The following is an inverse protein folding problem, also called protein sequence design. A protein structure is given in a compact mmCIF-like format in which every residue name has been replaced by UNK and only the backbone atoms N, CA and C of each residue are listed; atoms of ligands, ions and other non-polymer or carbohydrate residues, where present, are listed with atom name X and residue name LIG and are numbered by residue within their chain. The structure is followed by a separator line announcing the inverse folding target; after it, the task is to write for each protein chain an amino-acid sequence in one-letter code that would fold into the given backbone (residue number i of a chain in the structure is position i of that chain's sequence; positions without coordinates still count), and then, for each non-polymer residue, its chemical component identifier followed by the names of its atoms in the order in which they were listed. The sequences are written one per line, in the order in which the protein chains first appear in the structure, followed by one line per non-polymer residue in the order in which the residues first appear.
data_IF_822958596568
#
_entry.id   IF_822958596568
#
_cell.length_a   1.000
_cell.length_b   1.000
_cell.length_c   1.000
_cell.angle_alpha   90.00
_cell.angle_beta   90.00
_cell.angle_gamma   90.00
#
_symmetry.space_group_name_H-M   'P 1'
#
loop_
_entity.id
_entity.type
_entity.pdbx_description
1 polymer ?
#
# COMPACT_ATOMS: atom_id res chain seq x y z
N UNK A 1 11.12 12.65 -26.49
CA UNK A 1 10.55 11.88 -25.15
C UNK A 1 10.59 10.53 -25.78
N UNK A 2 10.57 9.20 -25.08
CA UNK A 2 10.24 8.33 -25.40
C UNK A 2 9.05 8.13 -24.99
N UNK A 3 8.02 6.94 -26.21
CA UNK A 3 6.99 6.70 -25.81
C UNK A 3 7.07 5.48 -24.18
N UNK A 4 6.09 5.59 -23.68
CA UNK A 4 5.98 4.72 -22.68
C UNK A 4 4.67 3.91 -22.56
N UNK A 5 5.04 2.69 -22.23
CA UNK A 5 3.37 1.84 -22.42
C UNK A 5 3.73 1.23 -21.21
N UNK A 6 2.20 0.57 -20.28
CA UNK A 6 1.79 -0.60 -19.12
C UNK A 6 2.31 -1.15 -19.67
N UNK A 7 3.28 -2.48 -19.17
CA UNK A 7 3.02 -3.97 -19.59
C UNK A 7 2.68 -4.89 -18.62
N UNK A 8 2.66 -4.87 -17.16
CA UNK A 8 1.68 -5.21 -16.13
C UNK A 8 1.11 -4.54 -14.57
N UNK A 9 0.33 -5.37 -14.29
CA UNK A 9 -0.64 -4.89 -13.44
C UNK A 9 -0.21 -5.78 -11.97
N UNK A 10 -0.42 -4.56 -11.18
CA UNK A 10 -0.63 -6.01 -9.82
C UNK A 10 -1.31 -5.00 -9.10
N UNK A 11 -2.57 -5.54 -8.14
CA UNK A 11 -3.56 -5.07 -7.16
C UNK A 11 -3.49 -5.89 -5.80
N UNK A 12 -3.68 -4.87 -4.75
CA UNK A 12 -4.04 -5.60 -3.73
C UNK A 12 -4.78 -5.05 -3.09
N UNK A 13 -6.09 -5.02 -2.52
CA UNK A 13 -6.95 -4.38 -2.62
C UNK A 13 -8.22 -4.97 -1.07
N UNK A 14 -9.13 -3.56 -0.88
CA UNK A 14 -10.06 -4.73 0.09
C UNK A 14 -11.28 -4.95 -0.95
N UNK A 15 -11.54 -5.10 -1.74
CA UNK A 15 -11.74 -6.38 -2.88
C UNK A 15 -11.36 -7.62 -3.22
N UNK A 16 -10.25 -7.47 -2.85
CA UNK A 16 -9.25 -8.21 -3.07
C UNK A 16 -8.06 -8.70 -3.13
N UNK A 17 -7.20 -9.79 -3.32
CA UNK A 17 -5.60 -9.97 -4.16
C UNK A 17 -6.05 -10.16 -5.00
N UNK A 18 -5.04 -9.75 -5.90
CA UNK A 18 -5.16 -9.85 -7.75
C UNK A 18 -6.22 -8.96 -8.52
N UNK A 19 -5.42 -8.48 -9.53
CA UNK A 19 -5.85 -8.16 -10.56
C UNK A 19 -7.66 -7.87 -10.97
N UNK A 20 -6.97 -9.59 -11.36
CA UNK A 20 -9.09 -10.02 -12.13
C UNK A 20 -9.78 -10.30 -11.15
N UNK A 21 -9.40 -10.88 -9.86
CA UNK A 21 -10.55 -10.78 -8.30
C UNK A 21 -11.03 -9.55 -8.21
N UNK A 22 -9.78 -8.16 -8.04
CA UNK A 22 -10.14 -7.08 -7.77
C UNK A 22 -11.21 -6.27 -8.81
N UNK A 23 -10.85 -6.29 -10.29
CA UNK A 23 -11.61 -6.14 -11.39
C UNK A 23 -12.89 -6.43 -11.12
N UNK A 24 -13.39 -7.80 -11.47
CA UNK A 24 -14.54 -8.59 -11.55
C UNK A 24 -15.11 -8.09 -10.10
N UNK A 25 -15.00 -7.98 -8.60
CA UNK A 25 -15.91 -7.47 -8.10
C UNK A 25 -15.69 -6.03 -7.90
N UNK A 26 -15.04 -5.27 -8.61
CA UNK A 26 -15.67 -3.41 -8.83
C UNK A 26 -16.81 -3.84 -9.82
N UNK A 27 -16.80 -4.06 -10.68
CA UNK A 27 -17.51 -3.84 -12.05
C UNK A 27 -18.99 -4.88 -11.50
N UNK A 28 -18.78 -5.69 -10.33
CA UNK A 28 -19.98 -6.60 -9.91
C UNK A 28 -21.00 -5.49 -8.55
N UNK A 29 -20.44 -4.25 -8.49
CA UNK A 29 -20.62 -3.12 -7.55
C UNK A 29 -20.77 -3.82 -6.14
N UNK A 30 -19.40 -4.70 -6.06
CA UNK A 30 -18.84 -4.53 -4.27
C UNK A 30 -18.61 -3.80 -3.78
N UNK A 31 -18.98 -3.15 -2.56
CA UNK A 31 -18.48 -2.77 -1.57
C UNK A 31 -16.77 -3.22 -0.73
N UNK A 32 -16.06 -3.13 -0.69
CA UNK A 32 -14.68 -3.67 0.77
C UNK A 32 -15.20 -2.94 1.79
N UNK A 33 -15.93 -1.91 1.96
CA UNK A 33 -16.77 -1.33 3.42
C UNK A 33 -17.22 -1.84 4.19
N UNK A 34 -16.38 -2.17 5.87
CA UNK A 34 -16.84 -3.04 6.76
C UNK A 34 -16.67 -2.25 8.36
N UNK A 35 -17.28 -2.85 9.31
CA UNK A 35 -16.73 -2.48 10.43
C UNK A 35 -15.19 -2.41 10.38
N UNK A 36 -14.24 -1.62 11.40
CA UNK A 36 -12.88 -2.25 11.52
C UNK A 36 -12.86 -3.25 12.57
N UNK A 37 -12.14 -4.26 11.66
CA UNK A 37 -11.79 -5.57 12.89
C UNK A 37 -10.46 -5.60 13.25
N UNK A 38 -9.35 -4.15 12.51
CA UNK A 38 -8.05 -4.50 13.09
C UNK A 38 -7.79 -4.40 14.39
N UNK A 39 -8.94 -3.73 15.06
CA UNK A 39 -8.51 -3.01 16.62
C UNK A 39 -9.52 -2.73 17.07
N UNK A 40 -9.95 -2.89 18.61
CA UNK A 40 -11.42 -1.72 18.89
C UNK A 40 -11.49 -0.19 18.50
N UNK A 41 -12.47 -0.05 17.45
CA UNK A 41 -13.24 0.92 16.93
C UNK A 41 -14.40 1.74 18.10
N UNK A 42 -15.13 0.94 19.13
CA UNK A 42 -15.88 1.59 19.82
C UNK A 42 -16.01 2.85 20.10
N UNK A 43 -15.01 3.47 20.59
CA UNK A 43 -15.47 4.49 20.75
C UNK A 43 -14.62 5.96 19.71
N UNK A 44 -14.65 5.48 18.93
CA UNK A 44 -14.23 6.76 17.65
C UNK A 44 -15.31 6.74 16.87
N UNK A 45 -15.33 8.16 16.76
CA UNK A 45 -16.49 8.65 15.41
C UNK A 45 -16.80 7.75 14.35
N UNK A 46 -15.51 7.35 13.69
CA UNK A 46 -15.86 6.57 12.49
C UNK A 46 -14.98 5.19 13.03
N UNK A 47 -15.82 4.39 12.79
CA UNK A 47 -15.74 2.64 12.89
C UNK A 47 -15.72 1.70 11.51
N UNK A 48 -15.21 2.58 10.91
CA UNK A 48 -15.63 1.87 9.92
C UNK A 48 -14.46 1.83 8.48
N UNK A 49 -14.16 1.02 7.79
CA UNK A 49 -12.68 0.92 6.72
C UNK A 49 -13.08 0.08 5.57
N UNK A 50 -12.22 0.62 4.17
CA UNK A 50 -12.26 -0.82 3.66
C UNK A 50 -11.06 -1.41 4.01
N UNK A 51 -10.94 -2.76 4.58
CA UNK A 51 -10.00 -3.30 4.99
C UNK A 51 -9.20 -4.58 3.77
N UNK A 52 -8.19 -4.75 3.41
CA UNK A 52 -7.46 -5.83 2.73
C UNK A 52 -8.12 -6.82 3.31
N UNK A 53 -9.23 -7.68 3.00
CA UNK A 53 -9.22 -9.63 3.03
C UNK A 53 -8.11 -10.30 3.46
N UNK A 54 -7.64 -10.71 4.65
CA UNK A 54 -6.79 -11.69 4.95
C UNK A 54 -7.38 -12.92 4.95
N UNK A 55 -6.21 -13.94 4.23
CA UNK A 55 -6.65 -15.01 4.17
C UNK A 55 -5.80 -16.30 3.91
N UNK A 56 -5.95 -17.41 3.62
CA UNK A 56 -5.00 -18.66 2.71
C UNK A 56 -4.50 -18.50 1.35
N UNK A 57 -5.36 -17.26 0.95
CA UNK A 57 -5.09 -17.39 -0.63
C UNK A 57 -6.26 -17.75 -1.60
N UNK A 58 -7.23 -17.83 -0.85
CA UNK A 58 -8.32 -18.79 -1.55
C UNK A 58 -9.52 -17.65 -1.60
N UNK A 59 -10.46 -17.61 -2.67
CA UNK A 59 -11.35 -16.56 -2.63
C UNK A 59 -10.82 -15.01 -2.27
N UNK A 60 -9.62 -15.09 -3.50
CA UNK A 60 -8.93 -13.60 -3.44
C UNK A 60 -8.80 -12.94 -1.85
N UNK A 61 -8.50 -13.71 -0.83
CA UNK A 61 -8.15 -13.25 0.17
C UNK A 61 -6.65 -13.24 0.35
N UNK A 62 -6.11 -11.87 0.95
CA UNK A 62 -4.49 -11.96 0.64
C UNK A 62 -3.75 -12.91 1.91
N UNK A 63 -3.28 -13.84 1.17
CA UNK A 63 -2.30 -14.10 1.98
C UNK A 63 -0.29 -14.20 2.11
N UNK A 64 -0.27 -13.59 3.33
CA UNK A 64 1.24 -12.11 3.30
C UNK A 64 2.00 -13.44 3.29
N UNK A 65 2.24 -14.88 3.27
CA UNK A 65 3.33 -15.96 3.13
C UNK A 65 3.13 -16.14 1.88
N UNK A 66 3.25 -15.61 0.86
CA UNK A 66 3.11 -15.94 -0.41
C UNK A 66 4.11 -15.30 -0.86
N UNK A 67 4.17 -13.70 -0.45
CA UNK A 67 4.69 -12.82 -0.56
C UNK A 67 6.06 -12.55 0.38
N UNK A 68 6.19 -12.71 1.51
CA UNK A 68 7.34 -12.60 2.09
C UNK A 68 6.90 -13.82 3.12
N UNK A 69 8.13 -13.77 3.81
CA UNK A 69 8.77 -15.15 5.01
C UNK A 69 7.95 -14.62 6.11
N UNK A 70 7.07 -15.12 7.33
CA UNK A 70 6.52 -14.66 8.29
C UNK A 70 7.64 -13.90 8.99
N UNK A 71 8.93 -14.34 9.34
CA UNK A 71 9.91 -13.73 9.86
C UNK A 71 10.14 -12.30 9.82
N UNK A 72 10.26 -11.80 8.42
CA UNK A 72 10.36 -11.10 7.54
C UNK A 72 9.05 -10.03 7.95
N UNK A 73 7.73 -10.30 7.08
CA UNK A 73 6.89 -9.81 7.95
C UNK A 73 6.64 -8.82 8.89
N UNK A 74 7.27 -9.52 10.47
CA UNK A 74 7.71 -9.21 11.59
C UNK A 74 8.14 -7.62 11.60
N UNK A 75 9.29 -7.59 10.88
CA UNK A 75 10.18 -6.29 10.80
C UNK A 75 9.46 -5.22 9.65
N UNK A 76 8.64 -5.29 9.30
CA UNK A 76 7.88 -4.40 8.43
C UNK A 76 6.29 -3.72 8.73
N UNK A 77 6.01 -2.96 8.09
CA UNK A 77 4.78 -2.59 8.28
C UNK A 77 3.67 -2.95 7.00
N UNK A 78 2.38 -3.24 6.96
CA UNK A 78 1.55 -4.07 5.74
C UNK A 78 1.75 -2.99 4.88
N UNK A 79 2.05 -1.92 4.59
CA UNK A 79 2.19 -1.16 3.57
C UNK A 79 3.69 -1.73 2.35
N UNK A 80 4.35 -1.83 3.00
CA UNK A 80 5.70 -2.68 2.58
C UNK A 80 5.38 -4.21 1.42
N UNK A 81 4.34 -4.67 2.71
CA UNK A 81 3.95 -6.45 1.88
C UNK A 81 2.87 -6.40 1.11
N UNK A 82 1.87 -5.26 1.22
CA UNK A 82 1.39 -4.95 0.23
C UNK A 82 1.31 -4.48 -1.06
N UNK A 83 2.84 -3.07 -0.84
CA UNK A 83 3.45 -3.39 -2.15
C UNK A 83 4.66 -4.15 -2.67
N UNK A 84 5.02 -4.71 -1.92
CA UNK A 84 5.83 -6.09 -2.59
C UNK A 84 4.87 -6.92 -3.28
N UNK A 85 3.72 -7.32 -2.72
CA UNK A 85 2.58 -8.18 -3.58
C UNK A 85 2.24 -7.41 -4.74
N UNK A 86 1.86 -6.22 -4.64
CA UNK A 86 1.43 -5.91 -5.89
C UNK A 86 2.69 -5.71 -7.09
N UNK A 87 3.89 -5.03 -6.20
CA UNK A 87 4.85 -4.98 -7.45
C UNK A 87 5.15 -6.35 -7.71
N UNK A 88 5.03 -7.70 -7.11
CA UNK A 88 5.33 -9.09 -7.58
C UNK A 88 4.47 -9.95 -8.49
N UNK A 89 3.23 -9.38 -8.36
CA UNK A 89 2.06 -9.57 -9.41
C UNK A 89 2.49 -8.39 -10.94
N UNK A 90 3.04 -7.30 -10.69
CA UNK A 90 2.85 -6.31 -11.75
C UNK A 90 4.18 -7.23 -12.55
N UNK A 91 5.36 -7.10 -12.13
CA UNK A 91 6.61 -7.62 -12.81
C UNK A 91 6.07 -9.10 -13.50
N UNK A 92 5.11 -9.76 -12.67
CA UNK A 92 5.25 -11.49 -13.50
C UNK A 92 3.78 -11.44 -14.64
N UNK A 93 2.94 -10.70 -14.37
CA UNK A 93 1.50 -10.12 -15.63
C UNK A 93 2.65 -9.72 -16.85
N UNK A 94 3.62 -8.80 -16.32
CA UNK A 94 4.87 -8.10 -17.72
C UNK A 94 5.21 -9.29 -18.22
N UNK A 95 5.40 -10.82 -17.61
CA UNK A 95 6.51 -11.25 -18.22
C UNK A 95 8.07 -11.13 -18.15
N UNK A 96 8.22 -9.64 -17.38
CA UNK A 96 9.60 -9.40 -17.45
C UNK A 96 10.68 -9.86 -16.51
N UNK A 97 11.74 -10.36 -16.98
CA UNK A 97 12.65 -11.01 -16.15
C UNK A 97 13.90 -10.48 -16.61
N UNK A 98 15.01 -10.00 -15.86
CA UNK A 98 16.44 -9.97 -16.50
C UNK A 98 17.15 -10.65 -16.81
N UNK A 99 17.75 -10.29 -18.01
CA UNK A 99 18.29 -11.29 -19.07
C UNK A 99 19.79 -11.09 -18.87
N UNK A 100 20.60 -10.00 -18.52
CA UNK A 100 21.64 -9.12 -18.28
C UNK A 100 21.90 -8.47 -17.27
N UNK A 101 23.16 -8.14 -16.70
CA UNK A 101 23.62 -7.41 -15.51
C UNK A 101 23.09 -5.54 -16.31
N UNK A 102 23.09 -5.49 -17.51
CA UNK A 102 22.72 -4.01 -17.78
C UNK A 102 21.39 -3.85 -17.89
N UNK A 103 20.77 -4.76 -18.06
CA UNK A 103 18.67 -4.78 -17.99
C UNK A 103 18.52 -4.16 -16.38
N UNK A 104 19.37 -4.57 -15.84
CA UNK A 104 18.99 -4.54 -14.30
C UNK A 104 19.23 -3.33 -14.05
N UNK A 105 20.44 -2.48 -14.24
CA UNK A 105 20.87 -1.26 -14.27
C UNK A 105 20.09 -0.43 -14.93
N UNK A 106 18.84 -0.70 -15.97
CA UNK A 106 18.20 -0.31 -16.69
C UNK A 106 16.27 -0.20 -16.22
N UNK A 107 16.82 -1.05 -15.27
CA UNK A 107 14.94 -1.27 -14.31
C UNK A 107 15.40 -0.67 -12.93
N UNK A 108 13.67 0.01 -12.97
CA UNK A 108 13.57 0.92 -11.87
C UNK A 108 12.41 0.37 -10.94
N UNK A 109 12.93 1.36 -9.74
CA UNK A 109 11.35 1.49 -8.87
C UNK A 109 10.76 2.68 -8.48
N UNK A 110 9.83 3.10 -8.19
CA UNK A 110 8.73 3.87 -7.80
C UNK A 110 7.90 3.62 -7.53
N UNK A 111 7.74 3.84 -6.17
CA UNK A 111 6.43 2.85 -5.11
C UNK A 111 6.65 3.77 -4.11
N UNK A 112 5.52 4.73 -4.12
CA UNK A 112 5.24 6.07 -2.84
C UNK A 112 4.07 5.60 -1.66
N UNK A 113 4.52 6.53 -1.12
CA UNK A 113 3.11 5.79 0.12
C UNK A 113 3.05 7.02 0.87
N UNK A 114 1.82 7.70 1.41
CA UNK A 114 0.79 8.82 1.57
C UNK A 114 1.50 8.96 3.26
N UNK A 115 1.85 8.18 4.07
CA UNK A 115 2.29 8.25 5.49
C UNK A 115 3.05 6.72 6.33
N UNK A 116 2.91 5.95 5.49
CA UNK A 116 4.08 5.20 5.23
C UNK A 116 3.63 4.09 6.55
N UNK A 117 4.56 3.94 7.09
CA UNK A 117 4.46 2.51 9.07
C UNK A 117 4.20 3.48 9.95
N UNK A 118 2.79 3.87 9.75
CA UNK A 118 1.79 4.75 11.10
C UNK A 118 1.56 4.02 12.13
N UNK A 119 1.18 2.45 11.92
CA UNK A 119 0.78 1.83 12.70
C UNK A 119 2.06 1.20 13.55
N UNK A 120 3.44 0.69 12.90
CA UNK A 120 4.39 0.59 13.66
C UNK A 120 5.26 1.68 14.40
N UNK A 121 5.10 2.87 14.16
CA UNK A 121 5.41 4.31 14.63
C UNK A 121 4.58 4.35 16.11
N UNK A 122 3.04 4.03 15.65
CA UNK A 122 2.47 4.21 17.31
C UNK A 122 2.68 3.33 17.88
N UNK A 123 3.12 2.12 17.54
CA UNK A 123 3.53 1.07 18.22
C UNK A 123 5.03 1.20 19.12
N UNK A 124 5.50 1.92 18.58
CA UNK A 124 7.29 2.06 19.11
C UNK A 124 7.17 3.27 20.01
N UNK A 125 5.95 4.27 19.89
CA UNK A 125 5.98 5.63 20.39
C UNK A 125 5.55 4.74 21.61
N UNK A 126 4.38 4.07 21.96
CA UNK A 126 4.02 3.40 23.18
C UNK A 126 4.92 2.87 23.77
N UNK A 127 5.96 1.70 22.81
CA UNK A 127 6.97 1.06 23.74
C UNK A 127 7.99 1.66 24.44
N UNK A 128 8.02 3.08 24.32
CA UNK A 128 9.11 3.59 24.12
C UNK A 128 8.80 4.50 25.45
N UNK A 129 7.32 4.72 25.65
CA UNK A 129 7.11 5.61 27.13
C UNK A 129 6.68 4.65 27.46
N UNK A 130 6.12 2.97 27.29
CA UNK A 130 6.15 2.26 28.93
C UNK A 130 7.54 1.54 29.28
N UNK A 131 8.39 1.43 28.26
CA UNK A 131 9.30 0.41 28.96
C UNK A 131 11.00 0.71 28.34
N UNK A 132 10.63 2.10 27.77
CA UNK A 132 12.35 3.14 27.65
C UNK A 132 12.83 2.41 26.08
N UNK A 133 13.97 3.40 26.01
CA UNK A 133 14.41 2.96 24.17
C UNK A 133 15.01 1.86 24.25
N UNK A 134 15.42 0.89 25.26
CA UNK A 134 16.12 -0.27 24.80
C UNK A 134 14.99 -1.18 24.22
N UNK A 135 13.76 -1.11 24.28
CA UNK A 135 13.31 -1.74 23.38
C UNK A 135 13.08 -1.59 22.48
N UNK A 136 13.22 -0.48 21.47
CA UNK A 136 12.92 0.16 20.54
C UNK A 136 13.30 -1.46 19.50
N UNK A 137 12.59 -1.78 18.46
CA UNK A 137 13.48 -2.72 17.71
C UNK A 137 14.74 -1.86 16.79
N UNK A 138 15.61 -2.84 16.68
CA UNK A 138 16.09 -2.25 15.24
C UNK A 138 15.82 -1.90 13.98
N UNK A 139 14.91 -3.17 13.42
CA UNK A 139 13.82 -3.21 12.40
C UNK A 139 12.48 -1.84 12.43
N UNK A 140 12.64 -0.92 13.70
CA UNK A 140 12.05 0.08 13.27
C UNK A 140 11.85 1.10 12.22
N UNK A 141 13.39 1.66 11.93
CA UNK A 141 14.01 2.36 11.31
C UNK A 141 13.04 1.84 9.92
N UNK A 142 13.93 0.62 9.17
CA UNK A 142 13.71 -0.03 8.12
C UNK A 142 12.21 -0.50 7.88
N UNK A 143 11.47 -0.65 8.61
CA UNK A 143 10.48 -1.28 8.46
C UNK A 143 8.83 -0.26 8.26
N UNK A 144 9.52 1.08 8.73
CA UNK A 144 8.38 2.80 8.77
C UNK A 144 8.54 3.34 7.53
N UNK A 145 9.80 3.16 7.24
CA UNK A 145 10.07 4.23 6.30
C UNK A 145 10.28 4.00 4.59
N UNK A 146 9.09 5.03 4.31
CA UNK A 146 8.31 4.82 2.78
C UNK A 146 9.11 4.21 1.77
N UNK A 147 10.29 5.13 1.48
CA UNK A 147 11.44 4.47 0.44
C UNK A 147 11.47 2.91 0.52
N UNK A 148 11.18 1.99 1.41
CA UNK A 148 11.96 0.71 1.90
C UNK A 148 10.68 0.12 1.29
N UNK A 149 9.69 0.60 0.85
CA UNK A 149 8.91 -0.75 -0.10
C UNK A 149 9.16 -0.36 -1.53
N UNK A 150 10.07 0.23 -1.94
CA UNK A 150 11.17 0.42 -3.55
C UNK A 150 11.78 -0.54 -2.90
N UNK A 151 12.73 -0.09 -1.83
CA UNK A 151 14.19 -0.66 -2.06
C UNK A 151 13.95 -2.30 -1.57
N UNK A 152 12.80 -2.68 -0.98
CA UNK A 152 12.32 -3.68 -0.54
C UNK A 152 12.26 -4.50 -2.00
N UNK A 153 11.46 -4.41 -3.30
CA UNK A 153 11.23 -4.57 -4.46
C UNK A 153 12.31 -5.01 -4.91
N UNK A 154 13.06 -3.69 -4.90
CA UNK A 154 14.38 -3.27 -5.52
C UNK A 154 15.58 -4.98 -5.43
N UNK A 155 15.93 -4.48 -4.11
CA UNK A 155 16.30 -6.01 -3.44
C UNK A 155 15.80 -7.28 -4.21
N UNK A 156 14.67 -7.43 -4.16
CA UNK A 156 13.70 -8.85 -4.31
C UNK A 156 14.26 -9.77 -5.69
N UNK A 157 13.77 -8.17 -6.75
CA UNK A 157 14.11 -8.35 -8.09
C UNK A 157 15.10 -7.90 -8.66
N UNK A 158 16.56 -7.63 -8.08
CA UNK A 158 17.89 -6.93 -8.04
C UNK A 158 17.43 -5.72 -9.30
N UNK A 159 16.83 -4.75 -9.12
CA UNK A 159 16.14 -4.02 -9.98
C UNK A 159 17.31 -2.55 -9.60
N UNK A 160 18.50 -2.14 -9.88
CA UNK A 160 19.64 -1.21 -10.05
C UNK A 160 19.14 -0.10 -10.38
N UNK A 161 18.51 0.44 -11.54
CA UNK A 161 18.47 1.33 -12.02
C UNK A 161 18.02 2.03 -10.65
N UNK A 162 16.96 3.89 -11.27
CA UNK A 162 16.65 4.42 -10.36
C UNK A 162 15.80 3.95 -9.19
N UNK A 163 15.75 3.99 -8.27
CA UNK A 163 15.55 3.82 -6.53
C UNK A 163 14.84 5.12 -6.18
N UNK A 164 13.17 5.07 -6.17
CA UNK A 164 13.12 6.54 -5.70
C UNK A 164 11.51 6.57 -4.73
N UNK A 165 10.72 7.35 -4.02
CA UNK A 165 9.72 6.77 -3.78
C UNK A 165 9.44 8.52 -3.35
N UNK A 166 8.22 9.04 -3.99
CA UNK A 166 7.43 10.30 -3.53
C UNK A 166 5.95 10.02 -2.76
N UNK A 167 5.88 11.07 -2.44
CA UNK A 167 5.15 11.46 -0.64
C UNK A 167 4.57 13.10 -0.81
N UNK A 168 3.11 12.40 -1.51
CA UNK A 168 2.13 13.47 -1.73
C UNK A 168 0.70 13.39 -0.85
N UNK A 169 0.24 12.97 -0.26
CA UNK A 169 -0.68 12.49 0.24
C UNK A 169 -1.66 11.73 -0.58
N UNK A 170 -3.39 11.79 -0.97
CA UNK A 170 -3.70 11.30 -1.80
C UNK A 170 -2.82 10.96 -3.45
N UNK A 171 -2.43 12.33 -4.03
CA UNK A 171 -1.46 12.02 -4.77
C UNK A 171 -0.54 10.93 -5.64
N UNK A 172 0.26 10.51 -3.98
CA UNK A 172 1.06 9.63 -4.62
C UNK A 172 1.16 8.77 -5.49
N UNK A 173 0.50 7.92 -5.43
CA UNK A 173 0.54 6.86 -6.28
C UNK A 173 0.66 7.51 -7.68
N UNK A 174 0.08 8.22 -8.12
CA UNK A 174 -0.14 8.93 -9.34
C UNK A 174 1.05 9.88 -9.58
N UNK A 175 1.22 10.39 -8.85
CA UNK A 175 2.86 11.07 -9.14
C UNK A 175 3.58 10.13 -9.31
N UNK A 176 3.95 8.90 -8.86
CA UNK A 176 5.01 7.83 -8.09
C UNK A 176 4.69 7.14 -9.85
N UNK A 177 3.70 7.09 -10.51
CA UNK A 177 3.64 6.36 -11.78
C UNK A 177 4.08 7.39 -13.29
N UNK A 178 3.35 8.83 -13.15
CA UNK A 178 3.88 9.93 -13.73
C UNK A 178 5.36 10.22 -14.00
N UNK A 179 5.70 10.46 -12.84
CA UNK A 179 7.29 10.45 -12.12
C UNK A 179 8.16 9.26 -12.90
N UNK A 180 7.71 8.05 -12.65
CA UNK A 180 8.22 6.68 -13.25
C UNK A 180 8.74 6.79 -15.13
N UNK A 181 7.23 6.92 -14.92
CA UNK A 181 7.39 7.34 -17.11
C UNK A 181 7.78 8.69 -17.23
N UNK A 182 8.36 9.61 -16.89
CA UNK A 182 9.41 10.32 -17.06
C UNK A 182 10.30 9.96 -17.08
N UNK A 183 11.10 9.41 -15.86
CA UNK A 183 12.67 8.47 -16.23
C UNK A 183 12.43 7.80 -17.35
N UNK A 184 11.30 7.32 -17.49
CA UNK A 184 11.74 6.52 -18.95
C UNK A 184 11.26 7.52 -20.23
N UNK A 185 10.69 8.35 -20.21
CA UNK A 185 10.70 9.00 -21.42
C UNK A 185 11.86 10.12 -21.50
N UNK A 186 12.63 10.38 -20.78
CA UNK A 186 14.20 10.73 -20.40
C UNK A 186 15.57 10.13 -20.48
N UNK A 187 15.21 8.57 -20.83
CA UNK A 187 16.27 8.02 -20.87
C UNK A 187 17.15 7.39 -19.88
N UNK A 188 16.72 8.06 -18.59
CA UNK A 188 16.93 7.31 -17.07
C UNK A 188 17.00 5.74 -16.86
N UNK A 189 15.64 5.29 -17.67
CA UNK A 189 15.67 3.98 -17.50
C UNK A 189 14.93 3.14 -18.30
N UNK A 190 14.75 1.98 -18.87
CA UNK A 190 14.25 1.01 -19.77
C UNK A 190 12.56 0.71 -19.19
N UNK A 191 12.62 0.18 -17.56
CA UNK A 191 11.82 -0.54 -17.15
C UNK A 191 11.37 0.06 -16.03
N UNK A 192 10.00 0.73 -15.41
CA UNK A 192 10.28 1.15 -14.29
C UNK A 192 8.63 0.49 -13.26
N UNK A 193 9.14 -0.10 -11.95
CA UNK A 193 8.02 -0.98 -11.71
C UNK A 193 7.81 0.64 -10.69
N UNK A 194 5.94 1.00 -11.00
CA UNK A 194 5.71 2.27 -10.72
C UNK A 194 4.14 2.07 -9.76
N UNK A 195 4.13 2.78 -8.73
CA UNK A 195 2.93 2.54 -8.06
C UNK A 195 2.96 3.31 -6.59
N UNK A 196 2.07 2.77 -5.83
CA UNK A 196 1.53 3.51 -4.37
C UNK A 196 1.14 2.38 -3.60
N UNK A 197 1.50 2.29 -1.84
CA UNK A 197 1.01 1.55 -0.87
C UNK A 197 0.75 2.10 0.30
N UNK A 198 -0.25 1.50 0.78
CA UNK A 198 -0.59 2.32 2.04
C UNK A 198 -1.44 1.51 3.07
N UNK A 199 -0.93 1.62 4.26
CA UNK A 199 -1.64 0.38 5.42
C UNK A 199 -1.93 1.29 6.95
N UNK A 200 -2.45 2.26 6.73
CA UNK A 200 -3.23 3.35 7.75
C UNK A 200 -4.51 3.09 8.79
N UNK A 201 -4.95 2.13 8.78
CA UNK A 201 -6.02 1.89 9.83
C UNK A 201 -5.53 0.93 10.86
N UNK A 202 -5.11 2.42 11.82
CA UNK A 202 -4.67 1.88 13.09
C UNK A 202 -5.66 2.98 14.25
N UNK A 203 -5.85 3.18 15.19
CA UNK A 203 -6.11 3.97 16.20
C UNK A 203 -6.08 5.19 16.10
N UNK A 204 -4.28 5.21 15.89
CA UNK A 204 -3.86 7.05 15.92
C UNK A 204 -4.38 7.39 14.24
N UNK A 205 -4.18 6.36 13.06
CA UNK A 205 -4.40 7.09 12.25
C UNK A 205 -5.94 7.63 11.56
N UNK A 206 -7.31 6.41 12.12
CA UNK A 206 -8.19 6.68 12.32
C UNK A 206 -8.83 7.72 13.02
N UNK A 207 -8.31 8.03 14.51
CA UNK A 207 -8.28 9.12 15.67
C UNK A 207 -7.97 10.90 14.64
N UNK A 208 -6.73 10.27 13.70
CA UNK A 208 -6.46 11.40 13.29
C UNK A 208 -7.25 12.18 12.31
N UNK A 209 -7.73 11.30 11.58
CA UNK A 209 -8.43 11.87 9.87
C UNK A 209 -9.77 12.47 10.69
N UNK A 210 -10.42 11.54 11.76
CA UNK A 210 -11.53 11.69 12.42
C UNK A 210 -11.75 13.45 13.07
N UNK A 211 -10.50 13.45 13.51
CA UNK A 211 -10.16 14.92 14.33
C UNK A 211 -10.38 16.04 13.49
N UNK A 212 -9.88 15.68 12.18
CA UNK A 212 -9.54 16.76 10.85
C UNK A 212 -10.97 17.16 10.30
N UNK A 213 -12.04 16.13 10.76
CA UNK A 213 -13.41 15.56 10.16
C UNK A 213 -13.42 15.51 8.91
N UNK A 214 -11.99 14.78 8.38
CA UNK A 214 -12.19 14.11 7.05
C UNK A 214 -12.74 12.60 6.78
N UNK A 215 -13.43 12.11 7.88
CA UNK A 215 -13.83 10.67 7.74
C UNK A 215 -15.37 10.89 7.56
N UNK A 216 -16.02 9.82 7.14
CA UNK A 216 -17.64 9.46 7.70
C UNK A 216 -17.33 9.10 8.48
N UNK A 217 -18.97 9.33 9.16
CA UNK A 217 -19.13 8.88 10.49
C UNK A 217 -20.66 8.79 10.63
N UNK A 218 -21.30 9.39 9.35
CA UNK A 218 -23.09 8.87 9.84
C UNK A 218 -23.58 7.83 9.45
N UNK A 219 -22.19 6.70 8.74
CA UNK A 219 -22.72 5.50 8.61
C UNK A 219 -22.23 4.27 9.01
N UNK A 220 -21.62 4.48 10.23
CA UNK A 220 -21.12 3.32 10.99
C UNK A 220 -21.62 1.35 10.60
N UNK A 221 -23.06 1.81 10.88
CA UNK A 221 -24.18 0.69 11.09
C UNK A 221 -24.48 0.67 9.62
N UNK A 222 -24.18 1.15 8.43
CA UNK A 222 -24.31 0.50 6.86
C UNK A 222 -23.06 1.18 6.24
N UNK A 223 -21.71 0.36 6.59
CA UNK A 223 -20.15 0.91 5.80
C UNK A 223 -20.71 0.53 4.79
N UNK A 224 -21.33 -0.01 3.87
CA UNK A 224 -21.31 -0.48 2.42
C UNK A 224 -21.91 1.09 1.92
N UNK A 225 -22.98 1.76 2.22
CA UNK A 225 -23.15 2.67 1.85
C UNK A 225 -22.79 3.79 2.22
N UNK A 226 -21.58 4.07 3.23
CA UNK A 226 -20.80 5.12 3.45
C UNK A 226 -19.78 6.24 2.55
N UNK A 227 -19.08 5.41 1.54
CA UNK A 227 -18.88 6.31 0.22
C UNK A 227 -19.22 6.58 -0.80
N UNK A 228 -19.60 7.41 -0.62
CA UNK A 228 -21.00 8.10 -1.18
C UNK A 228 -20.61 9.12 -2.51
N UNK A 229 -19.52 9.28 -3.27
CA UNK A 229 -19.35 10.37 -4.00
C UNK A 229 -20.10 11.21 -4.71
N UNK A 230 -20.26 12.48 -4.70
CA UNK A 230 -21.34 13.26 -5.28
C UNK A 230 -22.61 13.02 -5.15
N UNK A 231 -22.88 12.30 -3.81
CA UNK A 231 -24.08 12.47 -3.62
C UNK A 231 -24.48 13.36 -2.22
N UNK A 232 -25.81 13.98 -2.30
CA UNK A 232 -26.21 15.22 -1.41
C UNK A 232 -25.61 14.74 0.34
N UNK A 233 -26.06 13.36 0.52
CA UNK A 233 -25.67 13.35 1.64
C UNK A 233 -24.29 12.41 2.38
N UNK A 234 -23.11 12.84 1.29
CA UNK A 234 -21.95 12.27 1.26
C UNK A 234 -21.20 13.15 3.31
N UNK A 235 -20.76 12.90 3.78
CA UNK A 235 -20.27 13.05 5.02
C UNK A 235 -18.59 13.31 5.40
N UNK A 236 -18.16 12.60 4.35
CA UNK A 236 -16.34 12.10 4.50
C UNK A 236 -15.68 11.16 3.85
N UNK A 237 -14.40 10.90 3.90
CA UNK A 237 -14.22 9.27 2.86
C UNK A 237 -14.24 8.16 3.71
N UNK A 238 -14.03 7.53 3.54
CA UNK A 238 -14.03 5.89 4.04
C UNK A 238 -12.79 5.53 3.78
#
# INVERSE_FOLDING_TARGET
MRRVVVTGLGLVTPLGDGVATSWQRLLAGKSGAGPITKFDASQMAARIACEVPRGDGSDGTFNADTYLPPKEQRRVDDFIIYGMAAAKQAIEDSGWEPQSEEERYRAGVMIGSGIGGLPGIEEASIDLAARGPRRVSPFFITGRLINLVSGNVSIQYGLKGPNHAVVTACSTGAHAIGDAARLIQYDDADIMVAGGAEATICPIGIAGFAACKALSTNFNETPEKASRPYDTDRDGFV
#
